data_IF_274108086638
#
_entry.id   IF_274108086638
#
_cell.length_a   1.000
_cell.length_b   1.000
_cell.length_c   1.000
_cell.angle_alpha   90.00
_cell.angle_beta   90.00
_cell.angle_gamma   90.00
#
_symmetry.space_group_name_H-M   'P 1'
#
loop_
_entity.id
_entity.type
_entity.pdbx_description
1 polymer ?
#
# COMPACT_ATOMS: atom_id res chain seq x y z
N UNK A 1 -1.45 -2.87 17.23
CA UNK A 1 -1.36 -2.17 15.66
C UNK A 1 0.46 -1.95 15.33
N UNK A 2 0.41 -2.89 13.87
CA UNK A 2 1.77 -2.07 13.13
C UNK A 2 1.92 -0.62 13.47
N UNK A 3 3.29 -0.18 13.87
CA UNK A 3 3.42 1.34 13.33
C UNK A 3 3.35 2.13 12.41
N UNK A 4 3.66 1.26 11.21
CA UNK A 4 3.03 1.71 9.84
C UNK A 4 2.64 0.92 9.11
N UNK A 5 1.07 1.49 8.88
CA UNK A 5 0.46 0.45 7.56
C UNK A 5 1.10 1.59 6.14
N UNK A 6 1.57 0.40 4.98
CA UNK A 6 1.94 0.38 3.72
C UNK A 6 0.72 0.23 3.25
N UNK A 7 0.20 1.34 2.24
CA UNK A 7 -1.29 0.60 1.40
C UNK A 7 -0.24 0.81 -0.08
N UNK A 8 -0.69 -0.39 -1.21
CA UNK A 8 0.21 -0.34 -2.62
C UNK A 8 -0.90 0.43 -3.17
N UNK A 9 -0.61 1.74 -3.55
CA UNK A 9 -0.77 3.03 -4.57
C UNK A 9 -1.17 4.23 -4.10
N UNK A 10 -2.04 4.88 -4.67
CA UNK A 10 -1.89 6.76 -4.30
C UNK A 10 -2.94 7.32 -3.80
N UNK A 11 -3.10 8.30 -3.49
CA UNK A 11 -3.54 8.90 -2.76
C UNK A 11 -5.11 9.03 -2.38
N UNK A 12 -5.65 8.09 -3.46
CA UNK A 12 -7.20 7.40 -3.71
C UNK A 12 -7.39 6.58 -2.46
N UNK A 13 -6.78 5.85 -2.51
CA UNK A 13 -6.28 4.17 -1.82
C UNK A 13 -6.01 4.69 -0.33
N UNK A 14 -5.15 5.38 -0.32
CA UNK A 14 -5.04 6.39 1.54
C UNK A 14 -6.19 6.61 1.72
N UNK A 15 -6.58 7.70 1.41
CA UNK A 15 -8.63 8.18 1.88
C UNK A 15 -9.29 7.05 1.94
N UNK A 16 -9.33 6.01 1.12
CA UNK A 16 -10.38 4.59 1.78
C UNK A 16 -9.64 3.92 2.44
N UNK A 17 -8.64 3.67 2.57
CA UNK A 17 -7.83 3.22 4.50
C UNK A 17 -8.27 4.22 5.20
N UNK A 18 -8.43 5.71 5.26
CA UNK A 18 -8.16 6.14 6.48
C UNK A 18 -9.85 5.76 6.81
N UNK A 19 -10.99 5.63 5.58
CA UNK A 19 -12.28 5.62 6.10
C UNK A 19 -12.62 4.24 6.63
N UNK A 20 -12.04 3.73 5.81
CA UNK A 20 -12.30 2.23 6.35
C UNK A 20 -12.05 1.80 7.92
N UNK A 21 -10.59 2.58 8.58
CA UNK A 21 -10.73 2.52 10.37
C UNK A 21 -11.47 3.49 10.85
N UNK A 22 -12.15 4.90 10.18
CA UNK A 22 -13.43 5.40 10.71
C UNK A 22 -14.22 4.60 11.07
N UNK A 23 -15.18 4.29 10.05
CA UNK A 23 -16.08 3.17 10.11
C UNK A 23 -16.43 2.05 11.09
N UNK A 24 -14.93 1.59 11.51
CA UNK A 24 -14.70 0.84 12.48
C UNK A 24 -14.44 1.42 13.93
N UNK A 25 -14.62 2.71 13.95
CA UNK A 25 -14.04 3.47 15.22
C UNK A 25 -12.88 3.13 15.83
N UNK A 26 -11.96 2.86 15.35
CA UNK A 26 -10.26 2.82 15.24
C UNK A 26 -9.46 3.76 14.79
N UNK A 27 -8.65 4.48 15.86
CA UNK A 27 -7.88 5.18 15.43
C UNK A 27 -6.25 4.34 14.64
N UNK A 28 -6.62 4.66 13.49
CA UNK A 28 -5.27 4.03 12.33
C UNK A 28 -3.78 4.57 12.86
N UNK A 29 -3.14 3.32 12.65
CA UNK A 29 -1.35 3.62 12.86
C UNK A 29 -1.08 4.79 11.57
N UNK A 30 -0.02 4.99 11.33
CA UNK A 30 0.40 5.98 10.45
C UNK A 30 0.40 4.81 8.92
N UNK A 31 -0.82 5.53 7.94
CA UNK A 31 -1.08 5.31 7.06
C UNK A 31 -0.33 5.96 5.89
N UNK A 32 0.56 4.81 5.31
CA UNK A 32 1.76 5.73 4.01
C UNK A 32 0.75 5.15 2.97
N UNK A 33 0.81 5.61 1.47
CA UNK A 33 0.97 5.27 0.10
C UNK A 33 2.16 5.42 -0.53
N UNK A 34 1.98 4.70 -1.51
CA UNK A 34 2.87 4.77 -2.54
C UNK A 34 2.68 4.61 -3.72
N UNK A 35 2.90 6.65 -4.33
CA UNK A 35 1.95 6.00 -6.11
C UNK A 35 3.49 5.16 -6.65
N UNK A 36 3.08 4.38 -7.66
CA UNK A 36 4.32 3.89 -8.80
C UNK A 36 4.74 4.49 -9.77
N UNK A 37 3.94 5.39 -10.54
CA UNK A 37 4.37 6.05 -11.18
C UNK A 37 5.73 7.05 -10.91
N UNK A 38 5.40 7.96 -10.10
CA UNK A 38 6.10 9.26 -9.30
C UNK A 38 6.91 8.90 -8.40
N UNK A 39 6.81 7.87 -7.42
CA UNK A 39 7.10 7.38 -6.29
C UNK A 39 6.81 8.33 -5.26
N UNK A 40 5.71 8.89 -5.15
CA UNK A 40 5.12 10.00 -4.14
C UNK A 40 4.76 8.99 -3.07
N UNK A 41 5.15 9.62 -1.57
CA UNK A 41 4.50 9.03 -0.41
C UNK A 41 3.71 9.82 0.05
N UNK A 42 2.54 9.40 0.05
CA UNK A 42 1.37 10.58 0.87
C UNK A 42 0.94 9.82 2.47
N UNK A 43 0.84 10.71 3.19
CA UNK A 43 0.76 10.24 5.01
C UNK A 43 -0.98 11.04 4.76
N UNK A 44 -1.34 10.11 5.78
CA UNK A 44 -3.38 10.35 6.50
C UNK A 44 -2.52 11.45 7.54
N UNK A 45 -3.59 12.65 7.37
CA UNK A 45 -3.07 14.10 7.93
C UNK A 45 -1.92 14.68 7.19
N UNK A 46 -1.53 14.73 5.89
CA UNK A 46 -0.77 15.49 5.41
C UNK A 46 -1.48 15.62 4.06
N UNK A 47 -1.11 16.90 3.48
CA UNK A 47 -2.40 17.17 2.04
C UNK A 47 -1.07 17.06 0.90
N UNK A 48 0.07 17.72 1.21
CA UNK A 48 0.97 17.32 -0.06
C UNK A 48 1.66 16.06 0.52
N UNK A 49 2.35 15.41 -0.52
CA UNK A 49 3.07 14.35 -0.59
C UNK A 49 4.36 14.69 -0.58
N UNK A 50 5.31 13.62 0.07
CA UNK A 50 6.23 13.71 0.57
C UNK A 50 7.46 12.99 -0.94
N UNK A 51 7.86 13.76 -1.40
CA UNK A 51 9.26 13.12 -2.46
C UNK A 51 10.39 12.77 -1.96
N UNK A 52 10.74 11.51 -2.24
CA UNK A 52 12.28 11.43 -1.63
C UNK A 52 13.16 11.25 -2.71
N UNK A 53 14.64 11.42 -2.22
CA UNK A 53 15.85 11.33 -3.71
C UNK A 53 15.74 9.59 -3.45
N UNK A 54 16.02 9.77 -4.99
CA UNK A 54 15.97 8.19 -5.67
C UNK A 54 16.85 7.20 -4.53
N UNK A 55 18.22 7.93 -4.47
CA UNK A 55 18.84 7.05 -3.47
C UNK A 55 18.88 7.21 -1.81
N UNK A 56 17.62 7.49 -1.66
CA UNK A 56 17.44 7.56 -0.30
C UNK A 56 16.99 5.74 0.19
N UNK A 57 17.47 5.38 1.15
CA UNK A 57 16.98 4.13 1.67
C UNK A 57 15.70 4.30 2.03
N UNK A 58 15.22 4.75 2.58
CA UNK A 58 13.88 5.00 3.06
C UNK A 58 12.61 4.84 2.05
N UNK A 59 13.25 5.28 0.64
CA UNK A 59 12.79 5.17 0.06
C UNK A 59 12.08 3.46 -0.86
N UNK A 60 13.59 3.07 -0.79
CA UNK A 60 13.54 2.04 -1.15
C UNK A 60 13.50 1.09 -0.58
N UNK A 61 13.26 1.22 0.99
CA UNK A 61 12.36 0.28 1.74
C UNK A 61 10.95 0.03 2.10
N UNK A 62 10.51 1.20 1.41
CA UNK A 62 9.21 1.19 0.91
C UNK A 62 8.66 0.67 -0.46
N UNK A 63 9.69 0.86 -1.27
CA UNK A 63 9.30 0.27 -2.81
C UNK A 63 9.46 -1.26 -2.13
N UNK A 64 10.13 -1.84 -1.72
CA UNK A 64 10.72 -3.66 -1.20
C UNK A 64 9.45 -4.35 -1.28
N UNK A 65 8.64 -3.26 0.24
CA UNK A 65 7.57 -3.87 0.69
C UNK A 65 6.58 -3.18 -0.27
N UNK A 66 6.40 -2.74 -0.95
CA UNK A 66 5.01 -2.45 -1.64
C UNK A 66 5.45 -3.59 -2.84
N UNK A 67 6.46 -3.80 -3.23
CA UNK A 67 6.59 -4.70 -4.35
C UNK A 67 6.71 -6.39 -3.60
N UNK A 68 6.92 -5.90 -2.60
CA UNK A 68 6.79 -7.96 -2.18
C UNK A 68 5.07 -7.81 -1.69
N UNK A 69 4.26 -7.18 -1.56
CA UNK A 69 2.96 -6.90 -1.13
C UNK A 69 1.99 -7.12 -2.61
N UNK A 70 2.55 -6.42 -3.62
CA UNK A 70 2.35 -7.03 -5.01
C UNK A 70 2.25 -8.26 -5.43
N UNK A 71 3.87 -8.88 -4.92
CA UNK A 71 4.13 -10.26 -5.72
C UNK A 71 2.66 -11.33 -4.65
N UNK A 72 2.63 -10.81 -3.39
CA UNK A 72 1.73 -11.96 -2.93
C UNK A 72 0.45 -11.85 -3.29
N UNK A 73 -0.19 -10.93 -3.77
CA UNK A 73 -1.12 -10.53 -4.32
C UNK A 73 -1.63 -11.23 -5.50
N UNK A 74 -0.18 -11.01 -6.42
CA UNK A 74 -0.55 -11.70 -7.49
C UNK A 74 -0.28 -13.44 -7.55
N UNK A 75 0.51 -13.44 -6.46
CA UNK A 75 0.72 -15.29 -6.70
C UNK A 75 -0.41 -15.72 -6.56
N UNK A 76 -1.50 -15.09 -5.41
CA UNK A 76 -2.68 -15.32 -4.84
C UNK A 76 -3.79 -15.54 -5.96
N UNK A 77 -3.98 -14.92 -6.86
CA UNK A 77 -4.46 -13.95 -8.22
C UNK A 77 -4.50 -15.64 -9.26
N UNK A 78 -3.44 -15.82 -9.16
CA UNK A 78 -2.74 -17.01 -10.22
C UNK A 78 -3.13 -18.62 -9.54
N UNK A 79 -3.50 -18.46 -8.38
CA UNK A 79 -3.40 -19.52 -7.89
C UNK A 79 -5.16 -19.82 -7.64
N UNK A 80 -5.76 -18.62 -7.32
CA UNK A 80 -7.35 -18.91 -7.91
C UNK A 80 -7.77 -18.83 -8.89
N UNK A 81 -6.90 -18.66 -10.16
CA UNK A 81 -7.25 -18.87 -11.50
C UNK A 81 -6.86 -19.93 -11.55
N UNK A 82 -6.00 -20.77 -11.23
CA UNK A 82 -5.82 -21.98 -11.65
C UNK A 82 -6.82 -22.85 -11.47
N UNK A 83 -7.23 -22.95 -9.90
CA UNK A 83 -8.60 -23.61 -9.50
C UNK A 83 -9.52 -23.64 -10.63
N UNK A 84 -9.97 -22.53 -10.39
CA UNK A 84 -10.70 -21.90 -11.71
C UNK A 84 -11.10 -22.74 -13.06
N UNK A 85 -9.61 -22.83 -13.72
CA UNK A 85 -9.82 -23.49 -15.05
C UNK A 85 -9.27 -24.80 -15.04
N UNK A 86 -9.04 -25.53 -13.87
CA UNK A 86 -8.70 -27.02 -13.78
C UNK A 86 -10.12 -27.49 -13.42
N UNK A 87 -10.83 -27.21 -12.80
CA UNK A 87 -12.14 -27.31 -12.03
C UNK A 87 -12.26 -28.64 -11.14
N UNK A 88 -11.39 -28.24 -10.06
CA UNK A 88 -12.39 -29.32 -8.99
C UNK A 88 -13.09 -28.31 -8.00
#
# INVERSE_FOLDING_TARGET
>A
FPDILLIDGGKGQLSRAAKAFEAISVQPPLILSLAKKEELIYRNGSTEPLRLSRHAFALRLLQYVRDESHRFAQHYHHLLRRKRTLGD
#
